data_IF_164477175495
#
_entry.id   IF_164477175495
#
_cell.length_a   1.000
_cell.length_b   1.000
_cell.length_c   1.000
_cell.angle_alpha   90.00
_cell.angle_beta   90.00
_cell.angle_gamma   90.00
#
_symmetry.space_group_name_H-M   'P 1'
#
loop_
_entity.id
_entity.type
_entity.pdbx_description
1 polymer ?
#
# COMPACT_ATOMS: atom_id res chain seq x y z
N UNK A 1 -11.20 15.11 -31.11
CA UNK A 1 -9.97 14.46 -31.41
C UNK A 1 -10.23 13.24 -30.80
N UNK A 2 -10.68 11.85 -31.31
CA UNK A 2 -10.97 10.45 -31.08
C UNK A 2 -10.57 9.92 -29.97
N UNK A 3 -11.18 9.86 -29.32
CA UNK A 3 -10.68 8.35 -27.88
C UNK A 3 -9.90 7.39 -28.01
N UNK A 4 -8.83 7.63 -28.37
CA UNK A 4 -7.58 6.21 -28.39
C UNK A 4 -7.23 5.92 -26.99
N UNK A 5 -8.54 5.28 -26.63
CA UNK A 5 -8.27 4.16 -25.26
C UNK A 5 -7.59 3.02 -25.60
N UNK A 6 -6.60 2.75 -25.39
CA UNK A 6 -6.02 1.82 -25.60
C UNK A 6 -6.53 0.47 -23.97
N UNK A 7 -7.79 -0.43 -24.96
CA UNK A 7 -8.54 -1.33 -24.23
C UNK A 7 -7.79 -2.81 -23.57
N UNK A 8 -6.79 -2.86 -24.19
CA UNK A 8 -5.87 -3.54 -23.77
C UNK A 8 -4.83 -3.27 -22.42
N UNK A 9 -4.67 -2.40 -22.24
CA UNK A 9 -4.08 -2.02 -21.11
C UNK A 9 -5.27 -1.53 -19.73
N UNK A 10 -6.45 -1.29 -20.20
CA UNK A 10 -7.46 -1.28 -19.19
C UNK A 10 -7.28 -2.33 -18.98
N UNK A 11 -7.79 -3.62 -19.60
CA UNK A 11 -8.28 -5.03 -19.64
C UNK A 11 -6.67 -4.89 -18.59
N UNK A 12 -5.40 -5.28 -18.90
CA UNK A 12 -4.41 -5.18 -18.32
C UNK A 12 -4.39 -5.08 -16.43
N UNK A 13 -5.03 -4.11 -16.81
CA UNK A 13 -5.17 -3.80 -15.43
C UNK A 13 -6.57 -4.17 -14.59
N UNK A 14 -7.25 -4.08 -15.35
CA UNK A 14 -8.47 -5.40 -14.61
C UNK A 14 -8.25 -6.82 -14.26
N UNK A 15 -7.15 -7.30 -15.24
CA UNK A 15 -6.49 -8.20 -14.58
C UNK A 15 -5.63 -8.67 -13.37
N UNK A 16 -4.72 -7.64 -13.30
CA UNK A 16 -3.80 -7.30 -12.33
C UNK A 16 -4.57 -7.08 -10.66
N UNK A 17 -5.69 -5.99 -10.91
CA UNK A 17 -6.68 -5.84 -9.64
C UNK A 17 -7.51 -6.56 -9.26
N UNK A 18 -8.26 -7.81 -10.22
CA UNK A 18 -8.63 -9.10 -9.59
C UNK A 18 -7.70 -10.10 -9.31
N UNK A 19 -6.62 -9.96 -9.80
CA UNK A 19 -4.85 -11.02 -9.04
C UNK A 19 -5.23 -10.70 -7.35
N UNK A 20 -5.02 -8.85 -7.22
CA UNK A 20 -4.92 -8.88 -5.99
C UNK A 20 -5.98 -8.80 -5.33
N UNK A 21 -7.09 -8.81 -5.43
CA UNK A 21 -8.54 -9.59 -4.78
C UNK A 21 -8.36 -10.44 -4.64
N UNK A 22 -8.26 -11.63 -5.28
CA UNK A 22 -7.95 -12.93 -5.39
C UNK A 22 -6.95 -13.49 -4.18
N UNK A 23 -5.94 -12.86 -4.58
CA UNK A 23 -5.08 -12.60 -3.03
C UNK A 23 -5.25 -12.59 -1.85
N UNK A 24 -6.06 -11.07 -1.56
CA UNK A 24 -6.69 -11.01 -0.21
C UNK A 24 -7.60 -12.32 -0.02
N UNK A 25 -8.41 -12.71 -0.08
CA UNK A 25 -9.83 -13.84 -0.38
C UNK A 25 -8.61 -15.16 -0.09
N UNK A 26 -7.86 -15.62 -1.17
CA UNK A 26 -7.00 -17.13 -0.86
C UNK A 26 -5.84 -17.15 -0.17
N UNK A 27 -5.38 -16.04 0.00
CA UNK A 27 -3.83 -16.08 0.87
C UNK A 27 -3.94 -15.02 1.56
N UNK A 28 -4.25 -13.70 1.59
CA UNK A 28 -3.82 -12.57 2.44
C UNK A 28 -4.59 -12.84 3.48
N UNK A 29 -5.64 -12.78 3.75
CA UNK A 29 -7.21 -13.01 4.75
C UNK A 29 -6.86 -14.16 6.28
N UNK A 30 -6.95 -15.38 4.76
CA UNK A 30 -6.30 -16.62 5.73
C UNK A 30 -5.18 -16.71 6.37
N UNK A 31 -3.77 -15.67 5.89
CA UNK A 31 -3.23 -16.47 6.95
C UNK A 31 -2.97 -15.04 8.16
N UNK A 32 -4.04 -14.32 8.10
CA UNK A 32 -4.39 -13.29 9.28
C UNK A 32 -5.40 -13.50 10.40
N UNK A 33 -6.24 -14.19 9.65
CA UNK A 33 -7.67 -14.15 10.30
C UNK A 33 -8.19 -15.89 9.89
N UNK A 34 -7.96 -16.59 11.23
CA UNK A 34 -7.97 -17.95 11.55
C UNK A 34 -9.92 -18.22 11.05
N UNK A 35 -10.41 -17.71 9.57
CA UNK A 35 -12.01 -17.46 9.87
C UNK A 35 -12.66 -18.71 9.19
N UNK A 36 -11.82 -19.30 8.35
CA UNK A 36 -11.99 -20.75 7.32
C UNK A 36 -11.75 -21.77 8.39
N UNK A 37 -11.16 -21.85 9.32
CA UNK A 37 -10.91 -23.73 10.29
C UNK A 37 -10.33 -24.53 9.17
N UNK A 38 -9.89 -24.06 7.45
CA UNK A 38 -9.23 -25.03 6.88
C UNK A 38 -8.65 -24.11 5.90
N UNK A 39 -7.50 -24.46 5.33
CA UNK A 39 -6.61 -23.88 3.91
C UNK A 39 -7.68 -24.01 2.81
N UNK A 40 -7.87 -22.65 2.27
CA UNK A 40 -8.60 -22.35 1.26
C UNK A 40 -8.39 -23.76 -0.41
N UNK A 41 -9.23 -23.98 -0.75
CA UNK A 41 -8.82 -25.14 -1.71
C UNK A 41 -8.00 -24.46 -2.83
N UNK A 42 -8.09 -23.09 -3.30
CA UNK A 42 -7.52 -21.90 -4.18
C UNK A 42 -6.74 -21.57 -3.10
N UNK A 43 -4.80 -21.32 -3.58
CA UNK A 43 -4.45 -19.99 -2.99
C UNK A 43 -3.84 -19.23 -4.22
N UNK A 44 -3.77 -18.80 -4.03
CA UNK A 44 -3.21 -17.12 -5.22
C UNK A 44 -1.81 -16.53 -4.50
N UNK A 45 -0.37 -16.63 -4.05
CA UNK A 45 0.18 -16.21 -2.93
C UNK A 45 0.96 -14.77 -3.95
N UNK A 46 0.87 -14.81 -5.62
CA UNK A 46 1.26 -13.97 -6.25
C UNK A 46 1.40 -12.05 -5.86
N UNK A 47 -0.13 -12.04 -4.98
CA UNK A 47 -0.90 -10.38 -4.98
C UNK A 47 0.79 -9.54 -4.90
N UNK A 48 1.83 -10.07 -4.55
CA UNK A 48 2.88 -8.83 -4.71
C UNK A 48 3.92 -8.24 -5.94
N UNK A 49 3.10 -9.63 -6.64
CA UNK A 49 3.95 -9.42 -8.04
C UNK A 49 2.55 -8.63 -8.81
N UNK A 50 1.17 -8.98 -8.80
CA UNK A 50 -0.08 -8.40 -9.44
C UNK A 50 0.19 -6.93 -9.12
N UNK A 51 0.54 -6.40 -8.12
CA UNK A 51 0.64 -5.03 -7.07
C UNK A 51 1.34 -4.31 -8.55
N UNK A 52 2.57 -4.77 -8.39
CA UNK A 52 3.99 -4.33 -9.43
C UNK A 52 3.22 -4.49 -10.50
N UNK A 53 2.73 -5.05 -11.24
CA UNK A 53 2.22 -5.11 -12.76
C UNK A 53 1.36 -4.08 -12.52
N UNK A 54 0.33 -3.88 -11.94
CA UNK A 54 -0.72 -3.17 -11.55
C UNK A 54 -0.24 -1.02 -12.01
N UNK A 55 0.68 -1.17 -10.96
CA UNK A 55 1.73 0.18 -10.78
C UNK A 55 2.35 0.40 -12.36
N UNK A 56 3.21 -0.51 -12.36
CA UNK A 56 4.06 -0.61 -13.98
C UNK A 56 3.01 -0.05 -14.77
N UNK A 57 1.61 -0.50 -15.09
CA UNK A 57 0.88 -0.21 -16.39
C UNK A 57 0.38 1.09 -16.21
N UNK A 58 -0.42 1.39 -14.80
CA UNK A 58 -0.89 2.94 -14.24
C UNK A 58 0.31 3.94 -14.83
N UNK A 59 1.68 3.37 -14.51
CA UNK A 59 2.40 4.78 -14.86
C UNK A 59 2.37 4.90 -16.26
N UNK A 60 2.01 4.26 -16.97
CA UNK A 60 1.93 4.33 -18.80
C UNK A 60 0.36 5.35 -19.24
N UNK A 61 -0.08 4.72 -17.76
CA UNK A 61 -1.98 5.11 -18.72
C UNK A 61 -2.20 6.87 -18.11
N UNK A 62 -1.07 7.38 -17.22
CA UNK A 62 -0.69 8.30 -16.19
C UNK A 62 0.13 9.31 -17.20
N UNK A 63 1.09 9.06 -17.92
CA UNK A 63 1.97 9.41 -18.94
C UNK A 63 0.90 10.42 -19.99
N UNK A 64 -0.07 9.46 -20.46
CA UNK A 64 -0.98 9.76 -21.58
C UNK A 64 -2.29 10.55 -20.51
N UNK A 65 -2.66 10.21 -19.73
CA UNK A 65 -3.76 11.49 -19.00
C UNK A 65 -3.01 12.66 -18.84
N UNK A 66 -2.07 13.07 -18.47
CA UNK A 66 -1.15 14.31 -18.43
C UNK A 66 -1.01 14.82 -19.76
N UNK A 67 -0.67 14.64 -20.70
CA UNK A 67 -0.75 15.30 -21.43
C UNK A 67 -1.64 15.31 -22.32
N UNK A 68 -3.12 15.33 -22.49
CA UNK A 68 -4.48 15.22 -22.13
C UNK A 68 -5.36 16.54 -21.35
N UNK A 69 -4.25 16.52 -20.05
CA UNK A 69 -5.15 17.18 -19.16
C UNK A 69 -4.57 18.90 -19.44
N UNK A 70 -5.60 19.85 -19.36
CA UNK A 70 -5.28 21.18 -19.38
C UNK A 70 -4.47 22.02 -18.24
N UNK A 71 -3.99 20.93 -17.49
CA UNK A 71 -3.12 21.57 -16.27
C UNK A 71 -3.66 20.91 -15.36
N UNK A 72 -2.77 20.92 -14.00
CA UNK A 72 -2.56 20.14 -12.52
C UNK A 72 -4.04 20.58 -12.25
N UNK A 73 -4.39 21.18 -11.87
CA UNK A 73 -5.98 20.91 -11.32
C UNK A 73 -6.98 20.36 -11.76
N UNK A 74 -7.12 20.39 -13.37
CA UNK A 74 -7.94 19.65 -14.26
C UNK A 74 -7.65 17.85 -14.21
N UNK A 75 -6.27 17.84 -14.39
CA UNK A 75 -5.85 16.01 -14.05
C UNK A 75 -6.10 15.73 -12.53
N UNK A 76 -5.56 16.64 -11.44
CA UNK A 76 -6.27 15.96 -10.28
C UNK A 76 -7.16 15.71 -9.89
N UNK A 77 -8.59 16.57 -10.03
CA UNK A 77 -9.48 16.58 -10.16
C UNK A 77 -10.51 15.49 -11.02
N UNK A 78 -9.62 15.32 -12.11
CA UNK A 78 -9.99 13.49 -12.83
C UNK A 78 -9.76 12.78 -12.19
N UNK A 79 -8.52 12.07 -11.41
CA UNK A 79 -8.36 11.60 -10.81
C UNK A 79 -8.88 10.97 -9.27
N UNK A 80 -8.99 12.06 -8.53
CA UNK A 80 -9.98 12.16 -7.34
C UNK A 80 -11.26 11.79 -7.57
N UNK A 81 -11.90 12.06 -8.87
CA UNK A 81 -13.44 12.20 -8.98
C UNK A 81 -13.49 10.16 -9.31
N UNK A 82 -12.46 9.94 -10.31
CA UNK A 82 -12.53 8.47 -10.42
C UNK A 82 -12.08 7.68 -9.43
N UNK A 83 -11.65 7.88 -8.53
CA UNK A 83 -10.98 7.06 -7.11
C UNK A 83 -11.62 7.09 -5.28
N UNK A 84 -12.40 8.53 -5.36
CA UNK A 84 -12.55 8.60 -4.21
C UNK A 84 -13.93 8.26 -4.07
N UNK A 85 -14.88 8.32 -4.97
CA UNK A 85 -16.56 7.68 -4.86
C UNK A 85 -16.34 6.16 -4.06
N UNK A 86 -15.43 5.31 -4.53
CA UNK A 86 -14.97 4.14 -4.76
C UNK A 86 -14.78 3.60 -3.01
N UNK A 87 -13.99 4.49 -2.91
CA UNK A 87 -12.45 4.48 -1.87
C UNK A 87 -13.50 4.92 -0.69
N UNK A 88 -14.46 6.23 -0.73
CA UNK A 88 -15.45 6.43 0.43
C UNK A 88 -16.81 5.39 0.66
N UNK A 89 -17.08 4.90 -0.73
CA UNK A 89 -18.05 3.35 -0.33
C UNK A 89 -17.38 2.75 0.12
N UNK A 90 -16.19 2.50 0.06
CA UNK A 90 -15.77 0.92 0.34
C UNK A 90 -15.51 1.03 2.50
N UNK A 91 -14.74 2.74 2.80
CA UNK A 91 -14.97 2.98 3.80
C UNK A 91 -15.74 3.45 4.81
N UNK A 92 -17.18 3.79 4.51
CA UNK A 92 -18.10 3.79 4.75
C UNK A 92 -18.95 2.37 4.85
N UNK A 93 -18.83 1.38 4.50
CA UNK A 93 -19.08 0.10 4.18
C UNK A 93 -18.43 -0.78 5.21
N UNK A 94 -16.82 -0.87 5.29
CA UNK A 94 -16.09 -0.68 6.41
C UNK A 94 -16.55 -0.16 7.93
N UNK A 95 -16.79 0.54 8.04
CA UNK A 95 -17.08 1.33 9.36
C UNK A 95 -18.94 0.79 9.70
N UNK A 96 -19.46 0.97 8.62
CA UNK A 96 -21.06 0.11 9.00
C UNK A 96 -21.17 -0.83 9.41
N UNK A 97 -20.27 -2.08 8.48
CA UNK A 97 -20.01 -3.59 9.22
C UNK A 97 -19.20 -3.21 11.12
N UNK A 98 -18.49 -2.51 10.70
CA UNK A 98 -17.76 -3.02 11.99
C UNK A 98 -18.74 -2.18 13.42
N UNK A 99 -19.16 -1.05 13.18
CA UNK A 99 -20.97 -0.66 14.04
C UNK A 99 -21.80 -1.48 14.62
N UNK A 100 -22.36 -2.08 12.92
CA UNK A 100 -23.22 -3.61 13.08
C UNK A 100 -23.13 -4.72 13.67
N UNK A 101 -21.71 -4.92 13.51
CA UNK A 101 -21.26 -6.21 13.98
C UNK A 101 -20.78 -6.16 15.56
N UNK A 102 -19.52 -4.97 15.68
CA UNK A 102 -19.06 -4.88 16.75
C UNK A 102 -17.71 -5.66 16.53
N UNK A 103 -17.42 -5.79 15.34
CA UNK A 103 -16.26 -6.83 15.04
C UNK A 103 -14.96 -6.35 14.08
N UNK A 104 -13.87 -5.19 15.34
CA UNK A 104 -12.79 -4.73 14.91
C UNK A 104 -11.90 -4.86 15.15
N UNK A 105 -11.10 -5.98 14.05
CA UNK A 105 -10.06 -6.60 14.30
C UNK A 105 -8.69 -5.93 13.75
N UNK A 106 -9.02 -4.49 13.58
CA UNK A 106 -8.05 -3.31 13.97
C UNK A 106 -7.49 -2.64 14.60
N UNK A 107 -8.59 -2.55 15.63
CA UNK A 107 -9.01 -1.41 16.51
C UNK A 107 -9.28 -0.36 16.11
N UNK A 108 -9.78 -0.06 14.91
CA UNK A 108 -10.38 0.77 14.00
C UNK A 108 -10.87 2.17 15.03
N UNK A 109 -10.23 3.19 15.16
CA UNK A 109 -11.04 4.57 16.05
C UNK A 109 -11.91 5.22 14.91
N UNK A 110 -12.67 6.00 15.46
CA UNK A 110 -13.37 7.32 14.51
C UNK A 110 -12.57 8.02 14.02
N UNK A 111 -11.46 8.13 15.28
CA UNK A 111 -10.12 9.53 14.48
C UNK A 111 -9.30 8.91 13.21
N UNK A 112 -9.05 7.60 13.30
CA UNK A 112 -8.78 6.83 11.91
C UNK A 112 -9.87 6.82 10.36
N UNK A 113 -11.12 6.98 11.03
CA UNK A 113 -11.87 6.98 10.30
C UNK A 113 -12.50 8.25 9.62
N UNK A 114 -11.93 9.57 9.99
CA UNK A 114 -12.02 11.10 9.80
C UNK A 114 -10.65 11.14 9.44
N UNK A 115 -9.78 10.40 9.56
CA UNK A 115 -7.89 10.51 8.60
C UNK A 115 -8.01 9.93 7.82
N UNK A 116 -9.13 8.63 7.17
CA UNK A 116 -8.85 7.95 6.22
C UNK A 116 -9.48 8.84 5.20
N UNK A 117 -10.70 9.69 5.13
CA UNK A 117 -11.41 10.72 4.64
C UNK A 117 -10.43 11.55 3.57
N UNK A 118 -9.32 11.70 4.17
CA UNK A 118 -8.36 12.47 3.70
C UNK A 118 -7.49 11.22 1.84
N UNK A 119 -8.01 10.14 2.31
CA UNK A 119 -7.03 8.73 1.29
C UNK A 119 -5.65 8.81 1.60
N UNK A 120 -5.12 9.48 2.68
CA UNK A 120 -3.60 9.63 2.89
C UNK A 120 -3.58 9.57 4.05
N UNK A 121 -4.28 8.82 5.22
CA UNK A 121 -4.06 8.50 6.89
C UNK A 121 -2.68 8.85 7.13
N UNK A 122 -1.86 8.02 6.33
CA UNK A 122 -0.69 7.61 7.05
C UNK A 122 0.49 9.25 6.96
N UNK A 123 0.10 10.62 6.16
CA UNK A 123 0.54 11.68 5.94
C UNK A 123 0.44 12.21 7.26
N UNK A 124 -0.55 12.14 7.94
CA UNK A 124 -0.93 12.92 8.73
C UNK A 124 -0.83 11.79 10.52
N UNK A 125 -0.40 10.46 10.38
CA UNK A 125 0.45 10.35 11.15
C UNK A 125 -0.65 8.42 12.06
N UNK A 126 -1.47 8.64 11.25
CA UNK A 126 -2.93 7.76 11.25
C UNK A 126 -2.62 6.62 10.57
N UNK A 127 -3.12 5.29 11.13
CA UNK A 127 -3.34 4.18 10.29
C UNK A 127 -3.76 3.92 9.32
N UNK A 128 -3.85 2.81 8.18
CA UNK A 128 -5.32 2.71 7.60
C UNK A 128 -5.96 1.41 8.13
N UNK A 129 -7.51 1.98 7.92
CA UNK A 129 -8.82 1.31 8.40
C UNK A 129 -8.43 -0.28 7.44
N UNK A 130 -8.10 0.31 6.23
CA UNK A 130 -7.89 -1.47 5.67
C UNK A 130 -6.61 -1.54 5.16
N UNK A 131 -6.03 -2.74 5.01
CA UNK A 131 -4.45 -2.78 4.79
C UNK A 131 -4.15 -2.73 3.49
N UNK A 132 -5.17 -3.17 2.89
CA UNK A 132 -4.91 -2.29 1.34
C UNK A 132 -5.08 -1.17 0.81
N UNK A 133 -5.15 0.02 1.64
CA UNK A 133 -5.41 1.45 1.32
C UNK A 133 -3.91 1.69 1.22
N UNK A 134 -3.14 0.44 1.96
CA UNK A 134 -1.64 1.88 1.97
C UNK A 134 -1.21 1.59 -0.22
N UNK A 135 -1.73 0.70 -1.11
CA UNK A 135 -0.95 1.05 -2.32
C UNK A 135 -1.95 2.45 -3.11
N UNK A 136 -3.00 2.44 -2.47
CA UNK A 136 -3.98 3.82 -2.77
C UNK A 136 -3.33 5.06 -2.40
N UNK A 137 -2.90 5.33 -0.91
CA UNK A 137 -1.99 6.18 -0.70
C UNK A 137 -0.81 6.27 -1.79
N UNK A 138 -0.05 5.51 -1.93
CA UNK A 138 1.29 5.55 -2.80
C UNK A 138 0.46 6.12 -4.15
N UNK A 139 -0.24 5.85 -4.90
CA UNK A 139 -1.22 5.58 -6.15
C UNK A 139 -1.51 7.46 -6.16
N UNK A 140 -2.02 7.92 -5.45
CA UNK A 140 -2.28 9.39 -5.11
C UNK A 140 -0.76 10.32 -4.72
N UNK A 141 0.04 9.39 -4.48
CA UNK A 141 1.46 10.73 -4.12
C UNK A 141 1.96 10.48 -5.51
N UNK A 142 2.14 9.44 -6.54
CA UNK A 142 2.36 9.13 -7.06
C UNK A 142 1.81 10.12 -8.41
N UNK A 143 0.37 10.46 -8.10
CA UNK A 143 0.04 11.29 -9.46
C UNK A 143 -0.12 12.66 -8.57
N UNK A 144 0.58 13.37 -7.32
CA UNK A 144 0.69 14.44 -7.18
C UNK A 144 2.00 14.47 -7.88
N UNK A 145 3.01 13.66 -7.66
CA UNK A 145 4.13 13.83 -8.11
C UNK A 145 4.46 14.42 -10.06
N UNK A 146 3.98 13.31 -10.55
CA UNK A 146 4.06 13.46 -11.86
C UNK A 146 3.15 14.38 -12.72
N UNK A 147 1.76 14.88 -11.73
CA UNK A 147 1.28 15.76 -12.04
C UNK A 147 2.10 16.98 -11.73
N UNK A 148 3.11 17.40 -10.29
CA UNK A 148 3.36 18.90 -10.31
C UNK A 148 4.72 18.59 -11.19
N UNK A 149 5.81 17.26 -11.46
CA UNK A 149 6.78 17.90 -12.11
C UNK A 149 6.25 18.04 -13.85
N UNK A 150 5.42 17.48 -14.04
CA UNK A 150 4.85 17.60 -15.41
C UNK A 150 4.37 19.43 -16.09
N UNK A 151 3.97 19.97 -14.99
CA UNK A 151 3.16 21.06 -15.21
C UNK A 151 4.06 22.35 -15.21
N UNK A 152 4.78 21.79 -14.08
CA UNK A 152 6.18 22.86 -13.06
C UNK A 152 7.28 22.59 -13.63
N UNK A 153 7.41 21.27 -14.44
CA UNK A 153 8.95 21.86 -15.14
C UNK A 153 8.68 21.71 -16.67
N UNK A 154 7.56 21.09 -16.68
CA UNK A 154 7.38 21.06 -18.79
C UNK A 154 7.86 20.39 -19.10
N UNK A 155 6.93 19.47 -20.05
CA UNK A 155 7.12 18.86 -20.74
C UNK A 155 8.49 17.78 -21.46
N UNK A 156 9.39 18.92 -21.98
CA UNK A 156 10.33 19.13 -22.09
C UNK A 156 11.12 18.48 -21.41
N UNK A 157 10.76 18.85 -19.94
CA UNK A 157 12.17 18.73 -18.42
C UNK A 157 11.74 17.04 -18.75
N UNK A 158 10.37 16.71 -18.53
CA UNK A 158 9.43 15.98 -17.62
C UNK A 158 9.83 14.25 -17.99
N UNK A 159 10.95 13.95 -19.02
CA UNK A 159 11.31 12.72 -19.85
C UNK A 159 12.40 12.67 -18.64
N UNK A 160 13.41 13.75 -18.52
CA UNK A 160 14.50 13.96 -17.76
C UNK A 160 14.21 13.40 -16.78
N UNK A 161 13.27 14.44 -15.87
CA UNK A 161 12.30 14.00 -14.44
C UNK A 161 12.11 12.12 -14.28
N UNK A 162 11.81 12.07 -14.75
CA UNK A 162 11.27 10.39 -15.26
C UNK A 162 12.38 9.61 -15.28
N UNK A 163 13.11 9.71 -16.31
CA UNK A 163 14.25 8.95 -16.19
C UNK A 163 15.07 8.88 -15.15
N UNK A 164 15.60 10.41 -14.49
CA UNK A 164 16.62 10.09 -13.48
C UNK A 164 15.28 9.89 -11.95
N UNK A 165 14.34 10.02 -11.92
CA UNK A 165 13.46 9.37 -10.94
C UNK A 165 13.43 8.08 -10.89
N UNK A 166 13.45 7.25 -12.22
CA UNK A 166 13.64 5.84 -11.87
C UNK A 166 14.46 5.03 -11.58
N UNK A 167 15.76 6.06 -12.28
CA UNK A 167 17.43 5.97 -11.96
C UNK A 167 17.42 6.07 -10.46
N UNK A 168 17.59 7.39 -9.57
CA UNK A 168 17.27 7.56 -8.20
C UNK A 168 16.34 6.46 -7.88
N UNK A 169 15.63 6.03 -8.03
CA UNK A 169 14.71 4.54 -7.59
C UNK A 169 15.10 3.26 -7.39
N UNK A 170 15.65 3.28 -8.71
CA UNK A 170 16.32 1.50 -8.78
C UNK A 170 17.75 1.34 -7.72
N UNK A 171 18.26 2.84 -7.39
CA UNK A 171 19.57 3.12 -7.23
C UNK A 171 19.51 2.68 -5.74
N UNK A 172 18.75 3.84 -5.20
CA UNK A 172 18.15 3.71 -3.56
C UNK A 172 17.65 1.83 -3.29
N UNK A 173 16.90 1.51 -3.96
CA UNK A 173 16.42 -0.33 -3.78
C UNK A 173 17.18 -0.73 -4.18
N UNK A 174 18.37 -1.01 -4.55
CA UNK A 174 19.36 -1.49 -4.64
C UNK A 174 20.35 -1.67 -3.41
N UNK A 175 20.58 -0.09 -2.78
CA UNK A 175 21.22 0.31 -1.60
C UNK A 175 20.35 -0.21 -0.13
N UNK A 176 19.18 -0.20 -0.39
CA UNK A 176 18.47 -0.74 0.54
C UNK A 176 18.45 -2.73 0.38
N UNK A 177 19.14 -3.07 -0.36
CA UNK A 177 18.26 -4.57 -0.54
C UNK A 177 18.52 -5.00 0.45
N UNK A 178 17.96 -6.17 1.51
CA UNK A 178 18.09 -6.89 2.04
C UNK A 178 17.55 -6.27 3.57
N UNK A 179 16.85 -5.14 3.62
CA UNK A 179 16.80 -4.07 4.49
C UNK A 179 14.86 -4.31 4.39
N UNK A 180 13.99 -4.49 3.60
CA UNK A 180 12.70 -4.38 3.37
C UNK A 180 11.82 -4.67 4.49
N UNK A 181 11.69 -4.58 5.42
CA UNK A 181 10.69 -4.96 6.82
C UNK A 181 9.77 -3.89 6.85
N UNK A 182 8.54 -4.28 6.48
CA UNK A 182 7.36 -3.90 6.08
C UNK A 182 6.44 -3.31 7.86
N UNK A 183 7.12 -1.86 7.83
CA UNK A 183 5.22 -1.56 9.18
C UNK A 183 5.21 0.18 8.39
N UNK A 184 3.95 -0.22 8.26
CA UNK A 184 3.53 1.33 8.44
C UNK A 184 3.56 2.07 9.13
N UNK A 185 3.46 3.39 9.47
CA UNK A 185 3.36 3.90 10.86
C UNK A 185 4.70 5.07 11.08
N UNK A 186 5.34 5.64 10.16
CA UNK A 186 6.30 6.77 10.31
C UNK A 186 6.40 7.63 9.02
N UNK A 187 7.05 8.70 9.86
CA UNK A 187 7.23 9.92 8.04
C UNK A 187 8.32 9.56 7.08
N UNK A 188 8.95 8.35 7.06
CA UNK A 188 9.60 7.83 5.90
C UNK A 188 8.88 7.16 5.09
N UNK A 189 7.29 7.09 5.17
CA UNK A 189 6.05 7.11 4.49
C UNK A 189 6.05 8.04 2.84
N UNK A 190 6.38 9.58 3.78
CA UNK A 190 6.53 10.17 2.27
C UNK A 190 7.44 9.75 1.37
N UNK A 191 8.64 9.47 1.66
CA UNK A 191 10.00 9.51 0.93
C UNK A 191 9.65 8.18 0.35
N UNK A 192 8.91 6.91 1.00
CA UNK A 192 8.26 5.61 0.23
C UNK A 192 7.62 5.39 -1.24
N UNK A 193 6.66 6.73 -0.49
CA UNK A 193 5.55 6.83 -1.77
C UNK A 193 6.70 7.50 -3.02
N UNK A 194 7.33 8.66 -2.91
CA UNK A 194 8.14 9.71 -3.74
C UNK A 194 8.98 8.37 -4.46
N UNK A 195 9.52 7.79 -4.06
CA UNK A 195 10.60 7.30 -4.31
C UNK A 195 10.57 5.81 -4.85
N UNK A 196 9.37 5.16 -4.52
CA UNK A 196 9.06 3.61 -4.61
C UNK A 196 10.14 3.05 -4.16
N UNK A 197 10.87 3.16 -2.80
CA UNK A 197 11.70 2.84 -2.28
C UNK A 197 11.17 2.29 -0.66
N UNK A 198 11.64 0.90 -0.63
CA UNK A 198 11.25 0.09 0.64
C UNK A 198 11.98 0.49 1.55
N UNK A 199 11.94 1.09 3.11
CA UNK A 199 12.78 1.19 3.76
C UNK A 199 13.10 0.45 5.34
N UNK A 200 14.23 0.12 5.38
CA UNK A 200 14.24 -0.58 6.53
C UNK A 200 13.41 0.29 8.11
N UNK A 201 13.27 -0.43 8.81
CA UNK A 201 12.94 -0.09 10.20
C UNK A 201 14.14 -0.84 10.99
N UNK A 202 14.46 0.04 11.87
CA UNK A 202 15.71 -0.58 12.47
C UNK A 202 15.01 -1.72 13.53
N UNK A 203 15.36 -2.61 14.25
CA UNK A 203 14.89 -3.77 14.77
C UNK A 203 15.04 -3.62 16.68
N UNK A 204 15.24 -2.18 16.33
CA UNK A 204 15.11 -1.59 18.12
C UNK A 204 13.87 -1.21 18.53
N UNK A 205 13.18 -0.30 17.61
CA UNK A 205 11.82 0.09 18.24
C UNK A 205 10.55 -1.05 17.60
N UNK A 206 11.07 -2.50 17.12
CA UNK A 206 10.17 -3.15 16.89
C UNK A 206 10.16 -4.56 18.03
N UNK A 207 11.55 -4.50 19.04
CA UNK A 207 11.49 -5.02 20.03
C UNK A 207 10.99 -4.43 21.03
N UNK A 208 10.50 -3.10 21.20
CA UNK A 208 10.85 -2.18 22.59
C UNK A 208 9.31 -2.55 22.64
N UNK A 209 8.81 -2.89 23.96
CA UNK A 209 7.38 -2.71 24.31
C UNK A 209 6.36 -1.24 23.98
N UNK A 210 7.41 -0.36 24.18
CA UNK A 210 7.07 1.11 23.96
C UNK A 210 6.21 1.40 22.54
N UNK A 211 7.01 0.50 21.49
CA UNK A 211 6.21 1.15 19.89
C UNK A 211 5.57 0.94 19.75
N UNK A 212 4.80 -0.17 20.47
CA UNK A 212 3.31 -0.61 20.33
C UNK A 212 2.30 0.03 21.09
N UNK A 213 3.46 0.82 22.41
CA UNK A 213 2.18 1.36 22.80
C UNK A 213 2.56 2.98 23.18
N UNK A 214 2.67 3.96 22.15
CA UNK A 214 2.36 5.51 22.70
C UNK A 214 1.26 5.87 21.65
N UNK A 215 0.07 5.05 21.63
CA UNK A 215 -1.61 5.56 21.51
C UNK A 215 -2.13 5.05 22.29
N UNK A 216 -2.82 5.50 23.49
CA UNK A 216 -3.74 5.31 24.11
C UNK A 216 -3.41 4.34 24.95
N UNK A 217 -3.29 4.05 26.24
CA UNK A 217 -3.36 2.72 26.91
C UNK A 217 -4.28 1.93 27.52
N UNK A 218 -4.75 0.75 26.80
CA UNK A 218 -5.32 -0.05 27.51
C UNK A 218 -4.83 -1.29 27.75
N UNK A 219 -4.77 -2.00 28.74
CA UNK A 219 -3.78 -2.83 29.35
C UNK A 219 -4.46 -4.42 28.79
N UNK A 220 -3.74 -4.98 27.66
CA UNK A 220 -4.08 -6.24 27.65
C UNK A 220 -2.86 -7.40 28.44
N UNK A 221 -3.65 -7.90 29.10
CA UNK A 221 -3.58 -8.70 30.31
C UNK A 221 -2.92 -10.37 29.25
N UNK A 222 -1.47 -10.98 29.91
CA UNK A 222 -0.86 -11.64 29.44
C UNK A 222 -1.65 -13.03 29.29
N UNK A 223 -1.50 -13.76 28.62
CA UNK A 223 -1.64 -15.04 28.48
C UNK A 223 -0.54 -15.70 26.80
N UNK A 224 0.79 -15.41 26.69
CA UNK A 224 1.29 -16.48 25.65
C UNK A 224 1.75 -17.35 26.31
N UNK A 225 1.02 -18.58 26.06
CA UNK A 225 1.62 -19.99 25.89
C UNK A 225 0.93 -20.69 25.19
N UNK A 226 1.45 -21.37 23.75
CA UNK A 226 1.28 -22.06 23.23
C UNK A 226 0.93 -21.94 21.63
N UNK A 227 2.16 -21.79 20.92
CA UNK A 227 2.33 -21.58 19.32
C UNK A 227 2.46 -23.46 19.07
N UNK A 228 1.87 -23.69 17.52
CA UNK A 228 2.30 -25.26 17.92
C UNK A 228 3.88 -25.30 16.74
N UNK A 229 4.20 -26.49 16.84
CA UNK A 229 5.72 -27.14 16.59
C UNK A 229 6.41 -26.79 14.74
N UNK A 230 5.15 -26.78 14.31
CA UNK A 230 4.76 -26.82 12.31
C UNK A 230 5.61 -25.31 11.91
N UNK A 231 5.80 -24.56 12.65
CA UNK A 231 6.41 -22.68 12.57
C UNK A 231 8.24 -22.74 12.83
N UNK A 232 8.80 -24.33 12.69
CA UNK A 232 9.94 -24.42 13.35
C UNK A 232 11.05 -24.68 11.75
N UNK A 233 10.71 -24.57 10.98
CA UNK A 233 11.92 -24.81 10.04
C UNK A 233 12.51 -23.69 9.47
N UNK A 234 13.48 -22.52 10.01
CA UNK A 234 14.23 -21.74 9.69
C UNK A 234 15.36 -20.68 10.26
N UNK A 235 15.40 -21.21 11.56
CA UNK A 235 16.35 -20.82 12.51
C UNK A 235 17.71 -21.67 13.10
N UNK A 236 17.85 -22.89 12.05
CA UNK A 236 19.30 -23.51 12.22
C UNK A 236 20.41 -23.98 11.12
N UNK A 237 20.73 -22.71 10.85
CA UNK A 237 22.01 -22.94 9.46
C UNK A 237 23.01 -21.75 10.39
N UNK A 238 23.98 -22.88 10.63
CA UNK A 238 25.60 -22.19 10.95
C UNK A 238 25.98 -21.59 12.48
N UNK A 239 26.68 -23.03 13.48
CA UNK A 239 27.66 -22.57 14.04
C UNK A 239 28.99 -23.64 13.58
N UNK A 240 29.57 -22.73 12.89
CA UNK A 240 31.32 -23.20 12.76
C UNK A 240 31.79 -22.20 13.55
N UNK A 241 32.57 -23.11 14.47
CA UNK A 241 34.09 -22.53 15.33
C UNK A 241 34.18 -23.15 16.53
N UNK A 242 35.04 -23.45 17.12
CA UNK A 242 35.17 -24.25 18.68
C UNK A 242 35.97 -25.34 18.66
#
# INVERSE_FOLDING_TARGET
>A
MAVVRLQQLDALRGLAAASVVLYHFTAGYPLRFDWLGAPPALSVPWGGFAVRVFFVISGFVILMTLERSAGLGAFMRARFARLYPAYAACLFLTFGLIAATGFNPRSVSGEDALASLTMAPTLIGFGHVEAAYWTLTREIGFYALAGCAFFGLGARHFDRFVVAWLLFSVAANLSFAGRNFYAPQTPIDVLSIVLNVQFPISSRLASSPAGFIAGRGHRWSSSASALPSWRRPFLNGRSCNG
#
